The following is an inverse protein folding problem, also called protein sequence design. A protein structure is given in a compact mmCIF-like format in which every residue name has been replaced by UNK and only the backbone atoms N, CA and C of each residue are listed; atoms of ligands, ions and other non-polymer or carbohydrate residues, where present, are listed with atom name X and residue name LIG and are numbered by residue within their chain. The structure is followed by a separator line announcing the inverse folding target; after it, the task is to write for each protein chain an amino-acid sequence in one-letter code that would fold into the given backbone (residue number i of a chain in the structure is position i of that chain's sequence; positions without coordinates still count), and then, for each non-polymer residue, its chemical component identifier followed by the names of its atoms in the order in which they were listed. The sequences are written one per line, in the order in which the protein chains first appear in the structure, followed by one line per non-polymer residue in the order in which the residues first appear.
data_IF_147891956634
#
_entry.id   IF_147891956634
#
_cell.length_a   1.000
_cell.length_b   1.000
_cell.length_c   1.000
_cell.angle_alpha   90.00
_cell.angle_beta   90.00
_cell.angle_gamma   90.00
#
_symmetry.space_group_name_H-M   'P 1'
#
loop_
_entity.id
_entity.type
_entity.pdbx_description
1 polymer ?
#
# COMPACT_ATOMS: atom_id res chain seq x y z
N UNK A 1 -7.10 -20.35 -0.81
CA UNK A 1 -6.47 -20.34 0.14
C UNK A 1 -6.19 -18.57 -0.42
N UNK A 2 -6.73 -17.14 0.27
CA UNK A 2 -6.80 -15.93 0.17
C UNK A 2 -5.30 -15.38 0.61
N UNK A 3 -4.70 -14.62 -0.27
CA UNK A 3 -3.44 -13.96 0.02
C UNK A 3 -4.00 -12.37 0.00
N UNK A 4 -5.07 -12.18 -0.08
CA UNK A 4 -5.40 -10.93 0.10
C UNK A 4 -4.86 -9.95 0.69
N UNK A 5 -4.65 -8.73 0.54
CA UNK A 5 -3.24 -7.57 1.25
C UNK A 5 -4.56 -6.73 1.59
N UNK A 6 -4.37 -6.42 3.18
CA UNK A 6 -5.60 -5.41 3.79
C UNK A 6 -4.83 -4.40 4.58
N UNK A 7 -5.15 -3.47 4.66
CA UNK A 7 -4.96 -2.05 5.55
C UNK A 7 -5.03 -2.75 7.16
N UNK A 8 -3.97 -2.38 7.79
CA UNK A 8 -4.06 -2.92 9.47
C UNK A 8 -5.31 -1.77 9.87
N UNK A 9 -5.12 -2.13 11.31
CA UNK A 9 -6.16 -1.22 12.09
C UNK A 9 -5.78 -0.38 12.56
N UNK A 10 -6.03 0.15 13.16
CA UNK A 10 -6.06 1.71 14.12
C UNK A 10 -4.96 2.77 13.25
N UNK A 11 -5.01 2.69 12.37
CA UNK A 11 -4.59 3.79 11.80
C UNK A 11 -5.46 4.97 11.18
N UNK A 12 -4.75 6.20 11.53
CA UNK A 12 -5.34 8.01 10.70
C UNK A 12 -4.95 7.94 9.70
N UNK A 13 -5.63 8.00 8.29
CA UNK A 13 -5.03 8.70 7.12
C UNK A 13 -5.84 9.84 6.84
N UNK A 14 -4.80 10.87 6.36
CA UNK A 14 -4.84 11.95 6.11
C UNK A 14 -4.63 12.60 4.66
N UNK A 15 -5.86 13.01 3.85
CA UNK A 15 -4.89 13.22 2.91
C UNK A 15 -4.18 14.63 2.67
N UNK A 16 -3.14 14.68 1.80
CA UNK A 16 -2.36 15.47 1.36
C UNK A 16 -2.07 15.68 -0.08
N UNK A 17 -1.43 17.13 -0.40
CA UNK A 17 -1.56 17.24 -2.20
C UNK A 17 -0.74 16.40 -2.72
N UNK A 18 0.22 15.95 -1.90
CA UNK A 18 0.94 14.62 -2.60
C UNK A 18 1.43 13.16 -2.02
N UNK A 19 0.24 12.94 -1.52
CA UNK A 19 -0.49 11.68 -1.07
C UNK A 19 -1.00 11.57 0.61
N UNK A 20 -0.49 10.94 1.44
CA UNK A 20 -1.15 10.50 2.63
C UNK A 20 0.00 10.34 3.45
N UNK A 21 -0.43 11.43 4.78
CA UNK A 21 -0.04 10.97 6.73
C UNK A 21 -0.90 9.92 6.44
N UNK A 22 -0.30 8.98 7.20
CA UNK A 22 -0.83 7.99 8.03
C UNK A 22 -0.11 7.72 9.31
N UNK A 23 -0.82 7.83 10.37
CA UNK A 23 -0.90 7.75 11.54
C UNK A 23 -1.03 6.37 12.66
N UNK A 24 -0.37 5.84 13.03
CA UNK A 24 -0.16 4.50 13.41
C UNK A 24 -0.31 4.76 14.50
N UNK A 25 -1.58 4.32 15.22
CA UNK A 25 -1.80 5.07 16.64
C UNK A 25 -1.24 4.14 17.49
N UNK A 26 -1.02 2.69 17.18
CA UNK A 26 -0.67 2.08 18.53
C UNK A 26 1.07 1.91 18.73
N UNK A 27 1.23 2.21 17.66
CA UNK A 27 3.42 2.35 18.00
C UNK A 27 3.44 3.75 17.58
N UNK A 28 2.16 4.81 17.40
CA UNK A 28 2.65 6.29 18.26
C UNK A 28 3.54 6.62 16.47
N UNK A 29 3.60 5.99 15.55
CA UNK A 29 4.04 6.44 14.40
C UNK A 29 3.47 7.28 13.30
N UNK A 30 4.19 8.44 12.74
CA UNK A 30 3.98 9.03 11.65
C UNK A 30 4.47 8.44 10.18
N UNK A 31 3.74 7.68 9.03
CA UNK A 31 4.56 7.15 8.28
C UNK A 31 3.44 8.65 6.94
N UNK A 32 4.51 9.06 6.20
CA UNK A 32 4.29 9.88 4.63
C UNK A 32 4.58 8.59 3.43
N UNK A 33 3.15 8.61 3.05
CA UNK A 33 3.05 8.26 1.80
C UNK A 33 2.99 8.87 0.07
N UNK A 34 3.76 9.10 -0.72
CA UNK A 34 3.97 9.35 -1.35
C UNK A 34 2.72 9.43 -2.29
N UNK A 35 2.86 9.47 -3.75
CA UNK A 35 1.14 9.25 -4.34
C UNK A 35 1.27 7.65 -4.94
N UNK A 36 2.06 7.59 -5.56
CA UNK A 36 2.24 5.99 -5.86
C UNK A 36 2.11 5.12 -4.38
N UNK A 37 2.79 5.16 -3.57
CA UNK A 37 2.64 4.60 -2.22
C UNK A 37 0.60 4.98 -1.40
N UNK A 38 0.44 5.77 -1.57
CA UNK A 38 -0.89 6.22 -1.59
C UNK A 38 -1.85 5.44 -2.52
N UNK A 39 -1.59 5.23 -3.50
CA UNK A 39 -2.53 4.63 -4.49
C UNK A 39 -2.11 2.99 -3.88
N UNK A 40 -1.10 2.87 -3.78
CA UNK A 40 -0.97 1.26 -3.47
C UNK A 40 -1.57 0.92 -2.22
N UNK A 41 -1.63 1.89 -1.18
CA UNK A 41 -2.20 1.73 -0.22
C UNK A 41 -3.89 1.75 -0.14
N UNK A 42 -4.45 2.35 -1.16
CA UNK A 42 -5.84 2.24 -1.71
C UNK A 42 -6.48 0.43 -1.60
N UNK A 43 -5.42 0.46 -2.53
CA UNK A 43 -6.04 -1.14 -2.75
C UNK A 43 -6.05 -1.87 -2.18
N UNK A 44 -5.51 -1.79 -0.48
CA UNK A 44 -4.94 -2.79 0.03
C UNK A 44 -6.59 -2.73 0.75
N UNK A 45 -7.28 -3.24 0.61
CA UNK A 45 -8.90 -3.44 1.28
C UNK A 45 -9.18 -4.59 0.95
N UNK A 46 -8.48 -5.85 0.99
CA UNK A 46 -8.90 -6.84 1.81
C UNK A 46 -9.52 -7.79 0.34
N UNK A 47 -9.48 -6.61 -1.16
CA UNK A 47 -9.93 -7.35 -2.46
C UNK A 47 -9.48 -8.02 -3.26
N UNK A 48 -7.72 -7.38 -3.48
CA UNK A 48 -6.72 -7.72 -4.17
C UNK A 48 -5.62 -8.54 -3.54
N UNK A 49 -4.76 -9.71 -4.37
CA UNK A 49 -3.67 -10.11 -3.79
C UNK A 49 -2.65 -9.03 -4.49
N UNK A 50 -1.49 -9.88 -3.90
CA UNK A 50 -0.21 -8.95 -4.22
C UNK A 50 0.00 -8.44 -5.47
N UNK A 51 -0.34 -9.67 -6.62
CA UNK A 51 -0.01 -8.96 -8.10
C UNK A 51 -0.91 -8.65 -8.52
N UNK A 52 -2.20 -8.74 -8.22
CA UNK A 52 -3.32 -7.90 -8.60
C UNK A 52 -3.10 -6.36 -8.06
N UNK A 53 -2.99 -5.73 -7.20
CA UNK A 53 -2.26 -4.65 -6.69
C UNK A 53 -1.16 -4.26 -7.46
N UNK A 54 -0.21 -4.65 -7.91
CA UNK A 54 1.01 -4.79 -8.95
C UNK A 54 0.03 -4.25 -10.17
N UNK A 55 -0.66 -4.90 -10.43
CA UNK A 55 -0.88 -4.52 -12.05
C UNK A 55 -1.71 -3.09 -12.06
N UNK A 56 -2.81 -3.55 -11.14
CA UNK A 56 -3.97 -2.09 -11.43
C UNK A 56 -3.28 -1.03 -11.09
N UNK A 57 -2.03 -0.81 -10.14
CA UNK A 57 -2.02 0.07 -9.61
C UNK A 57 -0.39 0.60 -10.95
N UNK A 58 0.00 -0.30 -11.78
CA UNK A 58 0.83 0.21 -12.82
C UNK A 58 0.00 0.66 -14.09
N UNK A 59 -1.54 0.25 -14.09
CA UNK A 59 -2.61 0.43 -14.92
C UNK A 59 -3.04 1.84 -14.84
N UNK A 60 -2.97 1.92 -13.81
CA UNK A 60 -3.63 3.01 -13.12
C UNK A 60 -2.88 4.68 -13.55
N UNK A 61 -1.42 4.11 -13.62
CA UNK A 61 -0.35 5.40 -13.83
C UNK A 61 0.25 5.31 -15.32
N UNK A 62 -0.60 4.16 -15.76
CA UNK A 62 -0.21 3.87 -17.62
C UNK A 62 1.39 3.58 -17.22
N UNK A 63 1.75 2.90 -16.37
CA UNK A 63 3.28 2.84 -16.06
C UNK A 63 3.68 1.57 -17.01
N UNK A 64 4.66 1.15 -17.73
CA UNK A 64 5.54 -0.30 -18.03
C UNK A 64 5.71 -1.30 -17.18
N UNK A 65 6.10 -2.20 -17.50
CA UNK A 65 6.05 -3.56 -16.90
C UNK A 65 7.66 -3.04 -15.94
N UNK A 66 8.70 -2.53 -16.42
CA UNK A 66 9.89 -1.93 -15.41
C UNK A 66 9.22 -1.65 -14.29
N UNK A 67 7.67 -0.73 -13.90
CA UNK A 67 7.30 -0.09 -12.82
C UNK A 67 7.57 -1.03 -12.24
N UNK A 68 6.92 -2.21 -12.42
CA UNK A 68 5.86 -3.44 -11.21
C UNK A 68 6.75 -3.85 -10.12
N UNK A 69 8.59 -3.90 -10.43
CA UNK A 69 9.18 -4.03 -9.24
C UNK A 69 9.47 -3.01 -8.36
N UNK A 70 8.39 -1.26 -8.66
CA UNK A 70 8.97 -0.52 -7.66
C UNK A 70 7.57 -0.41 -7.07
N UNK A 71 6.71 -0.50 -7.59
CA UNK A 71 5.26 -1.04 -7.21
C UNK A 71 5.37 -2.48 -5.72
N UNK A 72 6.33 -3.07 -6.06
CA UNK A 72 6.02 -4.36 -5.20
C UNK A 72 7.13 -4.17 -4.14
N UNK A 73 8.09 -3.19 -4.54
CA UNK A 73 9.47 -2.54 -3.71
C UNK A 73 7.98 -1.79 -2.39
N UNK A 74 7.27 -0.54 -3.10
CA UNK A 74 6.27 -0.14 -2.59
C UNK A 74 5.39 -0.97 -1.41
N UNK A 75 4.53 -1.68 -1.86
CA UNK A 75 4.02 -3.11 -1.02
C UNK A 75 4.43 -3.13 -0.24
N UNK A 76 5.80 -4.02 -0.64
CA UNK A 76 6.67 -4.37 0.89
C UNK A 76 7.00 -3.43 1.45
N UNK A 77 7.42 -2.33 1.51
CA UNK A 77 7.45 -1.48 2.49
C UNK A 77 6.37 -1.03 3.37
N UNK A 78 4.99 -0.93 2.78
CA UNK A 78 3.96 -1.09 3.11
C UNK A 78 3.85 -2.17 4.38
N UNK A 79 4.20 -3.37 3.83
CA UNK A 79 4.13 -4.44 5.01
C UNK A 79 4.95 -4.44 5.91
N UNK A 80 6.33 -3.96 5.76
CA UNK A 80 7.31 -3.62 6.54
C UNK A 80 6.85 -2.90 7.65
N UNK A 81 6.37 -1.84 7.60
CA UNK A 81 6.21 -0.67 8.27
C UNK A 81 4.68 -1.36 9.41
N UNK A 82 4.50 -2.25 8.70
CA UNK A 82 3.08 -2.22 9.33
C UNK A 82 1.75 -1.78 9.25
N UNK A 83 1.57 -0.83 8.02
CA UNK A 83 0.69 -0.79 7.47
C UNK A 83 -0.08 -1.07 6.68
N UNK A 84 0.23 -2.21 6.24
CA UNK A 84 -1.18 -3.02 5.42
C UNK A 84 -0.68 -4.49 5.60
N UNK A 85 -1.25 -5.51 5.87
CA UNK A 85 -1.23 -6.58 6.15
C UNK A 85 -1.30 -7.80 5.01
N UNK A 86 -0.29 -8.98 4.92
CA UNK A 86 0.03 -9.55 3.83
C UNK A 86 -0.08 -11.45 4.54
N UNK A 87 -1.33 -12.42 4.53
CA UNK A 87 -1.77 -13.09 4.45
C UNK A 87 -0.39 -13.88 4.21
N UNK A 88 0.10 -14.09 3.26
CA UNK A 88 0.95 -14.84 2.91
C UNK A 88 2.00 -14.80 3.57
N UNK A 89 2.33 -14.14 4.31
CA UNK A 89 3.85 -13.93 5.08
C UNK A 89 4.33 -14.70 6.32
#
# INVERSE_FOLDING_TARGET
MSDMVVQARNLEVHEVPDGYIVYQTEADRVHYLNKTAAIIFEFCDGSHGTDDIVARVAQAFELGPLAHEEIRAGLDSLVKEGLVLSPSK
#
